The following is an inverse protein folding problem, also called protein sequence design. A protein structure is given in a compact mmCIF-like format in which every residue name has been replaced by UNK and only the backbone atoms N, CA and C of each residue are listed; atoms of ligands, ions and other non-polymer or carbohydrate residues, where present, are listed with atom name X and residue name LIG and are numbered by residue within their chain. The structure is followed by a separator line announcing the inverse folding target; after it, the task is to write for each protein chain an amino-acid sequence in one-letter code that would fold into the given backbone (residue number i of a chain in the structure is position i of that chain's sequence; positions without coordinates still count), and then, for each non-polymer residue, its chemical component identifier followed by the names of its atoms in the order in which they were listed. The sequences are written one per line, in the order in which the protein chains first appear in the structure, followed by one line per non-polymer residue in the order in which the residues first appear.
data_IF_209780996201
#
_entry.id   IF_209780996201
#
_cell.length_a   1.000
_cell.length_b   1.000
_cell.length_c   1.000
_cell.angle_alpha   90.00
_cell.angle_beta   90.00
_cell.angle_gamma   90.00
#
_symmetry.space_group_name_H-M   'P 1'
#
loop_
_entity.id
_entity.type
_entity.pdbx_description
1 polymer ?
#
# COMPACT_ATOMS: atom_id res chain seq x y z
N UNK A 1 -9.92 -7.82 0.04
CA UNK A 1 -10.21 -6.52 -0.64
C UNK A 1 -9.46 -6.47 -1.57
N UNK A 2 -9.30 -5.89 -2.89
CA UNK A 2 -8.39 -5.52 -3.67
C UNK A 2 -8.09 -4.44 -3.45
N UNK A 3 -6.69 -3.70 -3.01
CA UNK A 3 -6.35 -2.00 -2.64
C UNK A 3 -7.01 -1.19 -3.90
N UNK A 4 -7.38 -0.30 -3.75
CA UNK A 4 -7.01 0.80 -4.99
C UNK A 4 -6.19 1.38 -5.55
N UNK A 5 -5.55 1.11 -6.38
CA UNK A 5 -4.08 2.12 -7.26
C UNK A 5 -4.07 3.35 -6.70
N UNK A 6 -2.87 3.85 -5.44
CA UNK A 6 -2.53 5.37 -4.97
C UNK A 6 -2.53 5.73 -6.38
N UNK A 7 -3.31 6.56 -6.73
CA UNK A 7 -3.26 7.64 -7.47
C UNK A 7 -2.53 8.20 -6.57
N UNK A 8 -1.40 9.39 -7.16
CA UNK A 8 -0.16 10.81 -6.86
C UNK A 8 -1.83 11.79 -6.84
N UNK A 9 -1.82 12.21 -5.58
CA UNK A 9 -2.75 13.50 -5.90
C UNK A 9 -1.99 14.88 -6.15
N UNK A 10 -1.87 14.92 -7.00
CA UNK A 10 -1.20 16.39 -7.66
C UNK A 10 -1.99 17.55 -6.67
N UNK A 11 -2.44 16.95 -5.70
CA UNK A 11 -2.94 17.92 -4.86
C UNK A 11 -1.45 18.56 -3.92
N UNK A 12 -1.55 19.93 -4.32
CA UNK A 12 -0.50 20.75 -2.82
C UNK A 12 -0.89 20.94 -1.85
N UNK A 13 -1.29 20.22 -1.29
CA UNK A 13 -1.86 20.09 0.05
C UNK A 13 -0.70 20.43 1.22
N UNK A 14 -0.67 21.47 1.81
CA UNK A 14 -0.02 21.82 2.29
C UNK A 14 0.52 21.25 3.91
N UNK A 15 -0.36 20.64 4.38
CA UNK A 15 -0.41 19.45 5.57
C UNK A 15 -0.25 18.51 5.22
N UNK A 16 0.30 17.92 4.05
CA UNK A 16 0.32 16.34 4.09
C UNK A 16 1.58 16.70 3.12
N UNK A 17 2.80 16.53 4.16
CA UNK A 17 4.14 16.17 3.37
C UNK A 17 4.43 15.25 2.92
N UNK A 18 4.63 15.30 1.12
CA UNK A 18 4.69 14.06 0.10
C UNK A 18 6.10 13.20 1.06
N UNK A 19 6.03 12.24 0.71
CA UNK A 19 7.05 11.20 0.71
C UNK A 19 8.62 11.56 0.01
N UNK A 20 8.49 12.14 -1.19
CA UNK A 20 9.32 12.30 -1.94
C UNK A 20 9.80 13.99 -1.44
N UNK A 21 8.96 14.65 -0.96
CA UNK A 21 9.45 15.64 0.16
C UNK A 21 10.09 15.41 1.46
N UNK A 22 10.08 14.36 1.64
CA UNK A 22 10.89 13.50 3.14
C UNK A 22 12.12 12.69 3.15
N UNK A 23 11.89 12.01 1.76
CA UNK A 23 12.78 11.45 2.01
C UNK A 23 13.97 11.95 0.76
N UNK A 24 15.29 11.23 1.19
CA UNK A 24 16.37 11.04 -0.02
C UNK A 24 16.21 10.56 -0.90
N UNK A 25 15.78 10.99 -1.92
CA UNK A 25 15.73 10.35 -3.76
C UNK A 25 17.03 9.87 -3.92
N UNK A 26 17.61 9.59 -3.62
CA UNK A 26 19.07 9.18 -4.25
C UNK A 26 19.40 8.11 -3.20
N UNK A 27 18.74 7.86 -2.30
CA UNK A 27 18.93 6.48 -1.70
C UNK A 27 18.57 5.36 -2.49
N UNK A 28 19.55 4.05 -1.70
CA UNK A 28 19.30 2.88 -3.16
C UNK A 28 18.00 2.43 -3.21
N UNK A 29 17.45 2.37 -2.55
CA UNK A 29 16.04 1.75 -2.21
C UNK A 29 15.07 2.32 -2.73
N UNK A 30 15.31 3.52 -3.03
CA UNK A 30 14.60 4.66 -3.77
C UNK A 30 14.90 4.69 -5.94
N UNK A 31 16.09 4.40 -5.91
CA UNK A 31 16.40 4.18 -7.13
C UNK A 31 16.28 2.49 -7.31
N UNK A 32 16.01 1.97 -6.50
CA UNK A 32 15.83 0.16 -6.44
C UNK A 32 14.10 0.12 -6.93
N UNK A 33 13.71 0.68 -6.45
CA UNK A 33 11.90 0.93 -6.40
C UNK A 33 11.61 1.63 -8.15
N UNK A 34 12.50 2.50 -8.32
CA UNK A 34 12.12 3.28 -9.97
C UNK A 34 12.37 2.39 -10.71
N UNK A 35 13.21 1.01 -10.66
CA UNK A 35 13.97 0.26 -11.59
C UNK A 35 12.88 -1.03 -11.50
N UNK A 36 12.03 -1.53 -10.64
CA UNK A 36 10.97 -2.71 -10.11
C UNK A 36 9.63 -2.00 -11.18
N UNK A 37 9.04 -3.13 -12.74
CA UNK A 37 8.05 -2.91 -12.73
C UNK A 37 7.22 -3.33 -11.41
N UNK A 38 6.47 -2.17 -10.94
CA UNK A 38 5.22 -1.91 -10.38
C UNK A 38 3.94 -2.86 -10.56
N UNK A 39 3.52 -2.59 -11.59
CA UNK A 39 2.65 -2.33 -12.28
C UNK A 39 2.45 -4.27 -13.20
N UNK A 40 3.28 -4.32 -13.39
CA UNK A 40 3.47 -6.11 -13.68
C UNK A 40 3.25 -6.96 -12.15
N UNK A 41 4.18 -6.70 -11.33
CA UNK A 41 4.12 -7.04 -10.09
C UNK A 41 2.64 -6.84 -9.55
N UNK A 42 2.39 -5.68 -9.39
CA UNK A 42 0.23 -5.81 -8.97
C UNK A 42 -0.73 -6.43 -10.11
N UNK A 43 -0.34 -6.77 -10.71
CA UNK A 43 -1.26 -7.73 -11.71
C UNK A 43 -0.99 -9.34 -11.56
N UNK A 44 0.39 -9.63 -11.32
CA UNK A 44 0.29 -10.84 -10.83
C UNK A 44 -0.01 -11.36 -9.74
N UNK A 45 0.31 -10.21 -8.43
CA UNK A 45 -0.50 -10.13 -7.26
C UNK A 45 -1.74 -10.39 -6.79
N UNK A 46 -2.11 -9.34 -8.14
CA UNK A 46 -3.76 -8.73 -7.80
C UNK A 46 -4.85 -10.13 -7.64
N UNK A 47 -4.68 -11.26 -8.50
CA UNK A 47 -5.64 -12.31 -8.29
C UNK A 47 -5.61 -12.85 -7.09
N UNK A 48 -4.28 -12.69 -6.43
CA UNK A 48 -3.99 -14.02 -5.26
C UNK A 48 -4.96 -12.93 -3.91
N UNK A 49 -5.48 -11.50 -4.31
CA UNK A 49 -6.72 -10.93 -3.27
C UNK A 49 -7.63 -10.96 -3.16
N UNK A 50 -8.48 -11.57 -2.53
CA UNK A 50 -9.83 -11.86 -2.39
C UNK A 50 -10.70 -10.56 -2.69
N UNK A 51 -12.12 -11.15 -3.15
CA UNK A 51 -12.67 -9.52 -3.63
C UNK A 51 -13.18 -9.14 -2.56
N UNK A 52 -13.88 -9.82 -1.32
CA UNK A 52 -13.95 -9.41 -0.12
C UNK A 52 -13.08 -9.26 1.09
N UNK A 53 -13.46 -8.08 1.63
CA UNK A 53 -12.90 -7.83 2.89
C UNK A 53 -12.66 -8.98 4.13
N UNK A 54 -11.62 -9.25 4.98
CA UNK A 54 -12.11 -9.81 6.41
C UNK A 54 -13.30 -9.27 6.66
N UNK A 55 -14.51 -9.41 7.16
CA UNK A 55 -15.39 -8.78 8.11
C UNK A 55 -14.71 -8.23 9.15
N UNK A 56 -15.19 -6.91 9.90
CA UNK A 56 -14.33 -6.21 10.59
C UNK A 56 -15.36 -6.63 12.19
N UNK A 57 -14.72 -7.89 12.24
CA UNK A 57 -15.21 -8.64 13.55
C UNK A 57 -14.76 -7.76 14.68
N UNK A 58 -16.01 -6.75 15.42
CA UNK A 58 -15.91 -6.64 17.04
C UNK A 58 -15.00 -7.42 17.83
N UNK A 59 -14.02 -7.00 18.40
CA UNK A 59 -13.01 -7.69 18.92
C UNK A 59 -13.67 -8.33 20.29
N UNK A 60 -14.99 -9.58 20.57
CA UNK A 60 -15.11 -10.37 21.47
C UNK A 60 -14.07 -10.44 22.14
N UNK A 61 -14.12 -10.11 23.71
CA UNK A 61 -13.33 -10.20 25.10
C UNK A 61 -13.17 -11.75 25.07
N UNK A 62 -11.89 -12.15 24.25
CA UNK A 62 -11.78 -13.52 24.99
C UNK A 62 -11.38 -14.77 23.49
N UNK A 63 -11.35 -14.66 22.50
CA UNK A 63 -11.18 -15.13 21.26
C UNK A 63 -10.19 -14.76 19.99
N UNK A 64 -8.91 -14.44 21.03
CA UNK A 64 -7.56 -14.17 19.91
C UNK A 64 -7.52 -15.73 19.43
N UNK A 65 -8.62 -15.80 18.44
CA UNK A 65 -8.18 -17.20 17.46
C UNK A 65 -6.67 -16.45 15.98
N UNK A 66 -5.53 -16.93 17.45
CA UNK A 66 -4.44 -17.05 16.08
C UNK A 66 -4.35 -18.50 16.34
N UNK A 67 -4.31 -18.91 15.23
CA UNK A 67 -3.97 -20.28 14.80
C UNK A 67 -2.22 -20.08 13.71
#
# INVERSE_FOLDING_TARGET
MRPKKHKSPGSNDLFRARLDQIINMKHELVQLAGKVDWDWIDCEVAPLYSENGRPGIVAQPGTACWN
#
